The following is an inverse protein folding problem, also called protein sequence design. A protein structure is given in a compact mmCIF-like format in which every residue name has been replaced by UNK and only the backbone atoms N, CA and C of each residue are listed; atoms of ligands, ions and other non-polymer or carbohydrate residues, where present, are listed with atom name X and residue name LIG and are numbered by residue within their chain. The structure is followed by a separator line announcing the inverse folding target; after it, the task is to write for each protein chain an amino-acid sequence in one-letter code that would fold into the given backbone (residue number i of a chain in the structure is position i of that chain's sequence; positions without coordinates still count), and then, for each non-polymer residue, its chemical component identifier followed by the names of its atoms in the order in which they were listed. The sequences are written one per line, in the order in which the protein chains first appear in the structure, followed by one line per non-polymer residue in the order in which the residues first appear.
data_IF_946924526209
#
_entry.id   IF_946924526209
#
_cell.length_a   1.000
_cell.length_b   1.000
_cell.length_c   1.000
_cell.angle_alpha   90.00
_cell.angle_beta   90.00
_cell.angle_gamma   90.00
#
_symmetry.space_group_name_H-M   'P 1'
#
loop_
_entity.id
_entity.type
_entity.pdbx_description
1 polymer ?
#
# COMPACT_ATOMS: atom_id res chain seq x y z
N UNK A 1 5.44 -6.73 0.82
CA UNK A 1 5.96 -5.30 0.63
C UNK A 1 5.83 -4.80 2.33
N UNK A 2 4.47 -4.56 2.98
CA UNK A 2 4.70 -4.32 3.90
C UNK A 2 5.32 -4.81 5.40
N UNK A 3 5.67 -6.42 4.88
CA UNK A 3 6.40 -7.10 6.03
C UNK A 3 8.01 -6.60 6.56
N UNK A 4 8.52 -6.53 4.64
CA UNK A 4 9.94 -6.04 4.52
C UNK A 4 9.81 -5.03 4.97
N UNK A 5 9.40 -3.53 4.46
CA UNK A 5 9.44 -2.58 5.28
C UNK A 5 9.64 -2.69 7.06
N UNK A 6 8.22 -3.12 7.18
CA UNK A 6 8.36 -3.59 9.05
C UNK A 6 9.40 -3.86 9.61
N UNK A 7 10.65 -5.23 8.71
CA UNK A 7 11.10 -5.27 9.33
C UNK A 7 12.41 -4.52 9.94
N UNK A 8 12.72 -3.49 8.88
CA UNK A 8 13.27 -2.14 8.72
C UNK A 8 13.11 -1.09 10.21
N UNK A 9 11.71 -1.82 10.79
CA UNK A 9 11.58 -0.85 11.96
C UNK A 9 10.41 0.55 11.74
N UNK A 10 10.27 0.73 10.15
CA UNK A 10 9.69 1.84 9.80
C UNK A 10 8.19 1.54 10.29
N UNK A 11 7.29 2.97 10.27
CA UNK A 11 5.80 2.44 11.03
C UNK A 11 5.21 2.58 9.97
N UNK A 12 4.51 1.32 9.67
CA UNK A 12 3.40 1.48 7.82
C UNK A 12 2.11 1.34 8.38
N UNK A 13 0.96 2.57 7.29
CA UNK A 13 -0.14 2.12 7.18
C UNK A 13 -0.51 1.15 6.34
N UNK A 14 -0.92 -0.23 6.55
CA UNK A 14 -1.62 -0.77 5.51
C UNK A 14 -3.10 -1.20 5.23
N UNK A 15 -3.54 -0.42 3.68
CA UNK A 15 -4.60 -0.35 3.32
C UNK A 15 -5.20 -1.40 2.69
N UNK A 16 -6.67 -1.57 2.48
CA UNK A 16 -7.69 -2.63 1.44
C UNK A 16 -8.70 -2.47 1.58
N UNK A 17 -9.40 -3.30 0.40
CA UNK A 17 -10.91 -2.91 0.40
C UNK A 17 -11.72 -3.38 1.12
N UNK A 18 -12.51 -3.11 1.47
CA UNK A 18 -13.76 -3.88 2.64
C UNK A 18 -13.93 -5.02 1.72
N UNK A 19 -13.57 -6.16 2.85
CA UNK A 19 -14.34 -7.48 2.27
C UNK A 19 -15.82 -7.08 2.53
N UNK A 20 -16.57 -7.94 0.93
CA UNK A 20 -18.25 -7.51 0.61
C UNK A 20 -18.84 -9.24 1.10
N UNK A 21 -18.14 -9.97 1.61
CA UNK A 21 -19.15 -11.21 2.22
C UNK A 21 -18.47 -11.04 3.93
N UNK A 22 -18.48 -10.27 4.66
CA UNK A 22 -18.24 -10.44 6.17
C UNK A 22 -18.78 -8.98 6.74
N UNK A 23 -19.48 -9.20 8.05
CA UNK A 23 -19.58 -8.32 8.65
C UNK A 23 -18.15 -7.22 9.23
N UNK A 24 -17.45 -7.77 9.25
CA UNK A 24 -16.11 -7.15 9.47
C UNK A 24 -15.47 -6.27 8.41
N UNK A 25 -15.63 -5.12 8.07
CA UNK A 25 -15.25 -4.37 7.14
C UNK A 25 -13.19 -4.45 6.72
N UNK A 26 -12.43 -4.67 7.80
CA UNK A 26 -11.49 -4.96 7.73
C UNK A 26 -10.67 -6.26 7.84
N UNK A 27 -11.55 -7.21 7.54
CA UNK A 27 -11.15 -8.63 7.52
C UNK A 27 -9.86 -9.11 6.37
N UNK A 28 -10.51 -8.53 5.42
CA UNK A 28 -8.97 -8.78 4.57
C UNK A 28 -7.85 -8.28 5.08
N UNK A 29 -7.70 -6.72 5.08
CA UNK A 29 -6.31 -6.39 6.10
C UNK A 29 -5.80 -7.24 7.26
N UNK A 30 -6.76 -7.55 8.10
CA UNK A 30 -6.36 -8.65 9.17
C UNK A 30 -6.05 -9.73 8.91
N UNK A 31 -6.95 -10.85 7.74
CA UNK A 31 -5.88 -12.16 7.02
C UNK A 31 -4.08 -11.74 6.86
N UNK A 32 -4.17 -10.29 6.10
CA UNK A 32 -3.20 -10.81 5.85
C UNK A 32 -1.61 -10.37 6.58
N UNK A 33 -2.80 -9.59 7.75
CA UNK A 33 -1.49 -9.50 8.59
C UNK A 33 -1.12 -10.81 9.29
N UNK A 34 -2.24 -11.29 9.88
CA UNK A 34 -2.44 -12.72 10.44
C UNK A 34 -1.01 -13.39 9.51
N UNK A 35 -1.49 -13.58 8.43
CA UNK A 35 -0.84 -14.75 7.25
C UNK A 35 0.94 -14.16 7.19
N UNK A 36 1.51 -12.93 7.96
CA UNK A 36 2.78 -12.28 7.64
C UNK A 36 3.67 -13.33 8.33
N UNK A 37 2.86 -13.75 9.49
CA UNK A 37 4.12 -14.73 10.80
C UNK A 37 3.65 -15.81 10.48
N UNK A 38 3.01 -16.95 8.87
CA UNK A 38 2.90 -18.07 9.14
C UNK A 38 2.90 -18.64 7.37
N UNK A 39 3.08 -17.55 6.75
CA UNK A 39 3.10 -18.02 4.88
C UNK A 39 4.57 -18.79 5.04
N UNK A 40 3.77 -20.31 4.16
CA UNK A 40 5.05 -21.01 3.29
C UNK A 40 5.37 -20.99 1.97
N UNK A 41 6.46 -21.44 1.58
CA UNK A 41 7.56 -22.20 1.87
C UNK A 41 8.05 -21.11 3.73
N UNK A 42 8.77 -21.37 4.38
CA UNK A 42 9.32 -20.53 4.93
C UNK A 42 10.61 -20.01 4.35
N UNK A 43 11.20 -19.07 5.07
CA UNK A 43 10.90 -18.14 6.20
C UNK A 43 10.15 -17.60 5.89
N UNK A 44 8.69 -17.21 6.89
CA UNK A 44 7.87 -16.10 7.20
C UNK A 44 8.01 -14.78 6.56
N UNK A 45 7.39 -13.81 6.09
CA UNK A 45 7.83 -12.62 5.68
C UNK A 45 8.20 -11.48 6.91
N UNK A 46 7.66 -11.82 7.90
CA UNK A 46 8.15 -11.28 8.83
C UNK A 46 9.18 -11.78 9.59
N UNK A 47 10.36 -11.00 10.03
CA UNK A 47 11.65 -11.58 10.71
C UNK A 47 11.62 -11.99 11.91
N UNK A 48 11.28 -11.15 12.63
CA UNK A 48 10.51 -11.23 13.95
C UNK A 48 8.75 -10.70 13.72
N UNK A 49 8.51 -11.85 14.92
CA UNK A 49 6.71 -11.13 15.49
C UNK A 49 6.22 -10.12 15.80
N UNK A 50 7.47 -9.53 16.79
CA UNK A 50 7.61 -8.08 17.16
C UNK A 50 7.49 -6.91 16.06
N UNK A 51 7.85 -7.37 14.95
CA UNK A 51 7.92 -6.13 13.67
C UNK A 51 6.36 -6.36 13.60
N UNK A 52 5.04 -6.85 13.36
CA UNK A 52 4.00 -6.53 13.27
C UNK A 52 3.46 -5.51 14.44
N UNK A 53 4.17 -5.07 15.12
CA UNK A 53 3.49 -3.47 15.83
C UNK A 53 3.67 -2.28 14.81
N UNK A 54 4.98 -2.90 14.23
CA UNK A 54 5.04 -1.08 13.43
C UNK A 54 3.92 -1.06 11.88
N UNK A 55 3.01 -2.27 12.01
CA UNK A 55 2.17 -2.23 11.05
C UNK A 55 0.29 -1.33 11.65
N UNK A 56 0.10 -0.54 11.11
CA UNK A 56 -1.58 -0.13 11.24
C UNK A 56 -1.83 -0.53 10.35
N UNK A 57 -3.42 -0.38 10.48
CA UNK A 57 -3.98 -1.23 9.24
C UNK A 57 -5.14 -0.61 9.53
N UNK A 58 -5.99 -0.73 8.19
CA UNK A 58 -7.22 -0.04 7.92
C UNK A 58 -8.19 -0.56 6.78
N UNK A 59 -9.37 0.25 6.13
CA UNK A 59 -9.26 0.37 5.00
C UNK A 59 -9.59 1.56 4.14
N UNK A 60 -10.51 1.45 2.93
CA UNK A 60 -9.61 2.67 1.93
C UNK A 60 -11.52 3.62 1.72
N UNK A 61 -12.41 3.16 2.80
CA UNK A 61 -13.55 3.58 2.54
C UNK A 61 -13.78 4.52 4.49
N UNK A 62 -12.98 4.25 5.12
CA UNK A 62 -13.09 4.97 6.35
C UNK A 62 -11.87 5.53 7.18
N UNK A 63 -10.37 4.69 6.46
CA UNK A 63 -9.18 4.91 7.00
C UNK A 63 -8.67 5.78 6.23
N UNK A 64 -8.81 6.45 5.53
CA UNK A 64 -8.15 7.28 4.38
C UNK A 64 -7.34 8.55 5.46
N UNK A 65 -7.66 9.19 6.02
CA UNK A 65 -7.34 9.90 7.16
C UNK A 65 -5.61 9.64 7.74
N UNK A 66 -5.55 8.18 7.71
CA UNK A 66 -4.07 7.40 8.10
C UNK A 66 -3.19 7.98 7.03
N UNK A 67 -3.44 8.12 5.82
CA UNK A 67 -2.38 8.78 4.52
C UNK A 67 -1.52 9.85 4.75
N UNK A 68 -2.11 10.63 6.00
CA UNK A 68 -1.94 12.16 6.16
C UNK A 68 -0.75 12.32 6.69
N UNK A 69 -0.57 11.10 7.90
CA UNK A 69 0.80 11.13 8.24
C UNK A 69 2.10 10.56 7.40
N UNK A 70 2.14 10.06 5.83
CA UNK A 70 2.50 9.23 5.43
C UNK A 70 3.46 10.18 4.72
N UNK A 71 4.63 9.75 4.39
CA UNK A 71 5.83 10.24 3.53
C UNK A 71 5.73 9.71 2.40
N UNK A 72 5.47 8.50 2.02
CA UNK A 72 5.42 7.85 1.38
C UNK A 72 4.46 6.95 0.64
N UNK A 73 3.70 6.61 -0.12
CA UNK A 73 2.58 6.02 -0.54
C UNK A 73 2.68 5.08 -1.35
N UNK A 74 2.75 3.84 -1.28
CA UNK A 74 2.71 2.76 -2.55
C UNK A 74 1.49 2.19 -2.91
N UNK A 75 1.21 1.58 -4.07
CA UNK A 75 0.21 1.61 -4.45
C UNK A 75 0.73 0.14 -5.09
N UNK A 76 -0.18 -0.86 -4.62
CA UNK A 76 -0.45 -2.40 -4.92
C UNK A 76 -1.32 -3.09 -5.14
N UNK A 77 -2.14 -2.88 -6.01
CA UNK A 77 -3.38 -2.88 -6.71
C UNK A 77 -3.59 -3.72 -8.04
N UNK A 78 -4.95 -4.56 -8.12
CA UNK A 78 -4.94 -4.65 -9.71
C UNK A 78 -4.43 -4.44 -10.65
N UNK A 79 -3.73 -4.98 -11.83
CA UNK A 79 -2.91 -4.12 -12.73
C UNK A 79 -3.60 -3.73 -14.06
N UNK A 80 -4.56 -2.74 -13.84
CA UNK A 80 -5.73 -1.49 -14.29
C UNK A 80 -5.64 -0.56 -14.45
N UNK A 81 -5.46 0.18 -15.38
CA UNK A 81 -5.17 1.74 -15.65
C UNK A 81 -6.01 2.32 -14.51
N UNK A 82 -7.60 2.02 -14.92
CA UNK A 82 -8.42 3.00 -14.71
C UNK A 82 -8.88 2.85 -13.04
N UNK A 83 -8.79 1.65 -12.41
CA UNK A 83 -8.77 1.25 -11.60
C UNK A 83 -7.89 1.95 -10.10
N UNK A 84 -6.11 2.12 -11.23
CA UNK A 84 -5.30 2.41 -10.06
C UNK A 84 -5.65 4.42 -10.35
N UNK A 85 -6.19 5.14 -11.43
CA UNK A 85 -6.71 6.35 -11.70
C UNK A 85 -7.69 6.45 -10.56
N UNK A 86 -8.83 5.68 -10.32
CA UNK A 86 -10.15 5.86 -9.61
C UNK A 86 -9.30 5.84 -8.09
N UNK A 87 -7.95 5.15 -7.75
CA UNK A 87 -7.71 4.86 -6.10
C UNK A 87 -6.35 6.25 -6.10
N UNK A 88 -5.99 6.81 -7.19
CA UNK A 88 -4.84 7.83 -7.17
C UNK A 88 -5.34 9.04 -6.44
N UNK A 89 -6.97 9.48 -7.34
CA UNK A 89 -8.03 10.52 -7.04
C UNK A 89 -8.97 10.18 -5.95
N UNK A 90 -8.87 9.39 -5.54
CA UNK A 90 -9.02 8.83 -4.05
C UNK A 90 -8.67 8.74 -2.88
N UNK A 91 -6.95 9.03 -2.87
CA UNK A 91 -5.86 9.00 -2.12
C UNK A 91 -5.34 10.47 -1.86
N UNK A 92 -5.11 10.71 -3.03
CA UNK A 92 -4.54 12.21 -3.27
C UNK A 92 -4.75 13.15 -2.22
N UNK A 93 -6.48 13.42 -1.75
CA UNK A 93 -6.29 14.73 -0.95
C UNK A 93 -6.27 14.26 0.57
N UNK A 94 -5.32 13.47 1.07
CA UNK A 94 -5.29 13.09 2.17
C UNK A 94 -3.46 12.81 2.11
N UNK A 95 -2.91 13.30 0.76
CA UNK A 95 -1.41 13.65 1.28
C UNK A 95 -0.61 14.39 1.66
N UNK A 96 0.09 14.28 2.43
CA UNK A 96 1.01 15.97 2.74
C UNK A 96 1.00 16.11 1.48
N UNK A 97 2.03 17.54 1.38
CA UNK A 97 2.10 18.04 0.43
C UNK A 97 3.55 17.64 -0.32
N UNK A 98 4.21 17.20 0.79
CA UNK A 98 5.62 16.72 0.01
C UNK A 98 5.49 14.75 -0.06
N UNK A 99 5.02 14.35 0.40
CA UNK A 99 4.58 12.92 0.22
C UNK A 99 4.59 12.19 -1.17
N UNK A 100 5.38 11.05 -1.04
CA UNK A 100 5.95 10.50 -2.69
C UNK A 100 4.96 9.33 -3.06
N UNK A 101 4.17 9.21 -4.00
CA UNK A 101 3.64 8.46 -4.54
C UNK A 101 4.41 7.38 -5.47
N UNK A 102 4.30 6.25 -5.07
CA UNK A 102 4.83 5.37 -6.22
C UNK A 102 3.93 4.14 -6.36
N UNK A 103 4.00 3.49 -7.92
CA UNK A 103 3.40 2.26 -8.07
C UNK A 103 4.00 0.78 -8.09
N UNK A 104 3.91 0.06 -7.60
CA UNK A 104 4.52 -1.18 -8.04
C UNK A 104 4.15 -1.82 -9.21
N UNK A 105 3.42 -1.04 -10.32
CA UNK A 105 3.25 -1.59 -11.31
C UNK A 105 4.73 -2.70 -12.23
N UNK A 106 4.73 -3.67 -13.12
CA UNK A 106 5.58 -3.85 -13.79
C UNK A 106 5.54 -3.88 -15.15
N UNK A 107 4.61 -3.35 -15.42
CA UNK A 107 4.26 -3.48 -17.30
C UNK A 107 3.54 -2.24 -17.58
N UNK A 108 2.51 -0.83 -16.78
CA UNK A 108 2.36 0.26 -17.08
C UNK A 108 3.41 1.21 -17.03
N UNK A 109 3.43 2.04 -17.96
CA UNK A 109 4.22 3.24 -18.28
C UNK A 109 4.18 4.26 -17.27
N UNK A 110 5.38 4.74 -16.98
CA UNK A 110 4.66 5.75 -15.51
C UNK A 110 4.19 7.24 -16.24
N UNK A 111 4.40 7.89 -17.47
CA UNK A 111 3.14 8.55 -18.44
C UNK A 111 1.75 7.91 -18.43
N UNK A 112 1.55 7.08 -18.19
CA UNK A 112 0.37 6.62 -18.08
C UNK A 112 -0.39 6.49 -17.16
N UNK A 113 0.20 6.25 -16.06
CA UNK A 113 0.09 6.23 -14.59
C UNK A 113 0.18 7.65 -13.95
N UNK A 114 0.37 8.67 -14.54
CA UNK A 114 0.42 9.87 -14.27
C UNK A 114 -0.49 11.04 -14.84
N UNK A 115 -0.69 10.30 -16.43
CA UNK A 115 -1.17 11.08 -17.42
C UNK A 115 -2.30 12.18 -16.80
N UNK A 116 -3.42 11.87 -15.97
CA UNK A 116 -4.57 12.75 -14.90
C UNK A 116 -3.86 13.67 -14.04
N UNK A 117 -3.18 13.33 -13.46
CA UNK A 117 -2.70 13.88 -11.81
C UNK A 117 -2.13 15.36 -11.67
N UNK A 118 -2.62 15.91 -10.80
CA UNK A 118 -2.30 17.32 -10.79
C UNK A 118 -0.19 17.19 -10.77
N UNK A 119 0.35 18.85 -11.24
CA UNK A 119 1.67 18.47 -11.73
C UNK A 119 2.59 18.79 -10.72
N UNK A 120 1.89 18.69 -9.31
CA UNK A 120 2.65 18.41 -8.36
C UNK A 120 2.74 17.24 -7.59
N UNK A 121 1.70 16.75 -7.83
CA UNK A 121 1.98 15.04 -7.65
C UNK A 121 2.98 14.02 -8.65
N UNK A 122 2.67 14.36 -9.87
CA UNK A 122 3.47 14.40 -11.17
C UNK A 122 4.75 13.82 -10.83
N UNK A 123 5.20 15.31 -10.47
CA UNK A 123 6.86 15.60 -9.89
C UNK A 123 7.25 14.66 -8.88
N UNK A 124 6.46 13.80 -8.08
CA UNK A 124 6.99 13.07 -7.24
C UNK A 124 6.57 11.53 -7.31
N UNK A 125 6.00 12.07 -8.42
CA UNK A 125 4.88 9.86 -8.57
C UNK A 125 6.47 9.16 -9.98
N UNK A 126 6.87 8.15 -8.42
CA UNK A 126 7.85 7.08 -8.86
C UNK A 126 7.38 5.84 -9.35
N UNK A 127 7.92 4.49 -10.02
CA UNK A 127 7.85 3.44 -10.20
C UNK A 127 8.58 2.86 -8.92
N UNK A 128 8.01 2.12 -8.36
CA UNK A 128 8.90 0.97 -7.25
C UNK A 128 8.58 -0.30 -8.10
N UNK A 129 9.33 -1.47 -8.26
CA UNK A 129 9.30 -2.69 -9.01
C UNK A 129 10.10 -3.49 -7.93
N UNK A 130 9.53 -3.56 -7.05
CA UNK A 130 9.73 -4.98 -5.75
C UNK A 130 9.45 -6.50 -6.74
N UNK A 131 10.28 -7.33 -6.42
CA UNK A 131 10.16 -8.89 -6.87
C UNK A 131 9.14 -9.16 -5.96
N UNK A 132 8.45 -10.65 -6.40
CA UNK A 132 7.64 -11.61 -5.83
C UNK A 132 8.53 -12.99 -5.44
N UNK A 133 8.94 -13.16 -4.35
CA UNK A 133 8.37 -12.39 -2.93
C UNK A 133 9.30 -10.98 -2.54
N UNK A 134 8.40 -10.34 -2.03
CA UNK A 134 9.36 -9.24 -1.51
C UNK A 134 10.42 -9.56 0.24
N UNK A 135 11.62 -9.36 0.20
CA UNK A 135 12.05 -10.34 1.24
C UNK A 135 13.35 -8.81 1.67
#
# INVERSE_FOLDING_TARGET
MAALIANSSYKIVLLDIIAKDSDDPNKIVNTAKENLHKQKPPPPPLSFPDRANFITIGNLEYDLDLIKECDLVIEVIVEKLEIKHQLYNKIIPYFKEDAIIASNTSTLPLERLKENLPDNIKSRFVITHFFNPPR
#
